data_IF_518259534922
#
_entry.id   IF_518259534922
#
_cell.length_a   1.000
_cell.length_b   1.000
_cell.length_c   1.000
_cell.angle_alpha   90.00
_cell.angle_beta   90.00
_cell.angle_gamma   90.00
#
_symmetry.space_group_name_H-M   'P 1'
#
loop_
_entity.id
_entity.type
_entity.pdbx_description
1 polymer ?
#
# COMPACT_ATOMS: atom_id res chain seq x y z
N UNK A 1 -0.92 27.85 -9.70
CA UNK A 1 -0.15 27.42 -8.88
C UNK A 1 -1.06 26.87 -7.58
N UNK A 2 -1.70 27.77 -6.81
CA UNK A 2 -2.58 27.75 -5.94
C UNK A 2 -3.30 26.54 -5.72
N UNK A 3 -4.02 25.91 -6.63
CA UNK A 3 -4.66 24.61 -7.15
C UNK A 3 -4.05 23.56 -7.27
N UNK A 4 -2.57 23.27 -7.55
CA UNK A 4 -1.59 22.43 -7.57
C UNK A 4 -1.31 22.06 -6.18
N UNK A 5 -0.96 22.97 -5.07
CA UNK A 5 -0.30 23.07 -3.74
C UNK A 5 -1.36 22.63 -3.04
N UNK A 6 -2.62 23.08 -3.31
CA UNK A 6 -4.02 22.52 -2.59
C UNK A 6 -4.16 21.08 -3.10
N UNK A 7 -4.08 20.73 -3.88
CA UNK A 7 -4.46 19.26 -4.71
C UNK A 7 -3.04 18.10 -4.08
N UNK A 8 -1.96 19.04 -3.56
CA UNK A 8 -0.52 18.03 -3.17
C UNK A 8 -1.03 18.10 -1.44
N UNK A 9 -1.50 19.04 -0.67
CA UNK A 9 -1.78 18.55 0.66
C UNK A 9 -2.98 17.65 0.86
N UNK A 10 -3.95 18.29 0.11
CA UNK A 10 -5.11 17.22 0.15
C UNK A 10 -4.50 15.66 -0.20
N UNK A 11 -3.94 15.30 -1.20
CA UNK A 11 -3.11 14.06 -1.55
C UNK A 11 -2.78 13.24 -0.52
N UNK A 12 -2.01 14.15 0.58
CA UNK A 12 -1.04 13.87 1.78
C UNK A 12 -2.22 13.34 2.75
N UNK A 13 -2.87 14.48 3.34
CA UNK A 13 -4.06 14.83 4.41
C UNK A 13 -4.81 13.41 4.19
N UNK A 14 -5.93 13.41 3.09
CA UNK A 14 -6.99 12.44 2.75
C UNK A 14 -6.48 10.80 2.83
N UNK A 15 -5.46 10.42 2.16
CA UNK A 15 -5.02 9.18 2.58
C UNK A 15 -4.86 8.48 3.64
N UNK A 16 -3.63 9.66 4.18
CA UNK A 16 -3.32 9.16 5.99
C UNK A 16 -4.57 9.33 6.94
N UNK A 17 -5.39 10.34 6.55
CA UNK A 17 -6.74 10.46 7.27
C UNK A 17 -7.54 9.17 7.35
N UNK A 18 -7.79 8.65 5.91
CA UNK A 18 -8.74 6.58 5.70
C UNK A 18 -7.35 6.01 6.76
N UNK A 19 -6.24 5.95 6.52
CA UNK A 19 -5.55 5.25 6.80
C UNK A 19 -5.92 5.15 8.82
N UNK A 20 -5.76 6.58 9.27
CA UNK A 20 -5.78 6.62 10.75
C UNK A 20 -6.95 6.43 11.40
N UNK A 21 -7.93 7.11 10.91
CA UNK A 21 -9.24 7.31 11.07
C UNK A 21 -9.91 5.80 11.13
N UNK A 22 -9.70 4.89 10.41
CA UNK A 22 -10.79 3.84 10.51
C UNK A 22 -10.66 2.92 11.57
N UNK A 23 -11.81 2.61 12.47
CA UNK A 23 -11.91 1.83 13.03
C UNK A 23 -11.27 0.28 13.30
N UNK A 24 -11.38 -0.07 12.14
CA UNK A 24 -11.08 -1.51 12.04
C UNK A 24 -8.86 -1.65 11.79
N UNK A 25 -8.39 -0.59 11.70
CA UNK A 25 -6.98 -0.33 11.49
C UNK A 25 -6.52 -0.44 12.74
N UNK A 26 -7.26 0.71 13.67
CA UNK A 26 -6.87 1.23 15.24
C UNK A 26 -5.97 -0.06 15.94
N UNK A 27 -6.26 -0.92 15.93
CA UNK A 27 -5.71 -1.76 16.10
C UNK A 27 -4.13 -2.47 15.72
N UNK A 28 -4.26 -2.13 14.38
CA UNK A 28 -3.08 -2.60 13.04
C UNK A 28 -2.63 -1.68 13.23
N UNK A 29 -2.46 -0.08 13.97
CA UNK A 29 -1.21 0.65 13.87
C UNK A 29 -0.86 1.29 15.10
N UNK A 30 0.63 1.36 15.41
CA UNK A 30 0.98 2.07 16.27
C UNK A 30 0.60 3.52 16.88
N UNK A 31 0.10 3.30 18.32
CA UNK A 31 -0.70 4.17 18.72
C UNK A 31 0.43 6.21 18.64
N UNK A 32 1.47 5.97 18.40
CA UNK A 32 2.51 6.87 18.22
C UNK A 32 2.49 7.42 17.24
N UNK A 33 1.74 6.65 15.77
CA UNK A 33 1.40 7.14 14.65
C UNK A 33 -0.37 8.17 14.73
N UNK A 34 -0.98 7.60 15.65
CA UNK A 34 -2.50 8.11 15.57
C UNK A 34 -2.28 9.46 16.58
N UNK A 35 -0.99 9.99 16.85
CA UNK A 35 -1.09 11.36 17.40
C UNK A 35 -1.47 12.48 17.00
N UNK A 36 -2.11 13.11 17.55
CA UNK A 36 -3.07 14.48 17.16
C UNK A 36 -2.82 15.56 17.35
N UNK A 37 -2.82 16.72 16.22
CA UNK A 37 -2.57 17.69 17.29
C UNK A 37 -3.64 18.70 17.68
N UNK A 38 -3.42 20.11 17.90
CA UNK A 38 -4.51 20.56 18.48
C UNK A 38 -5.74 20.90 17.14
N UNK A 39 -5.42 20.42 15.94
CA UNK A 39 -6.48 20.87 14.67
C UNK A 39 -7.10 19.50 14.13
N UNK A 40 -6.94 18.36 15.11
CA UNK A 40 -6.94 17.22 14.76
C UNK A 40 -6.73 15.98 13.44
N UNK A 41 -5.36 16.58 13.40
CA UNK A 41 -4.38 16.32 11.98
C UNK A 41 -3.23 15.26 12.62
N UNK A 42 -3.05 14.08 12.08
CA UNK A 42 -2.27 13.28 12.62
C UNK A 42 -0.74 13.56 12.41
N UNK A 43 -0.13 14.30 13.42
CA UNK A 43 0.97 15.09 13.16
C UNK A 43 2.37 14.05 12.86
N UNK A 44 2.11 12.85 13.39
CA UNK A 44 3.15 11.94 13.30
C UNK A 44 2.89 10.95 12.17
N UNK A 45 1.77 10.85 11.37
CA UNK A 45 1.39 10.47 10.34
C UNK A 45 1.76 11.18 9.37
N UNK A 46 1.73 12.95 9.21
CA UNK A 46 2.52 13.51 8.16
C UNK A 46 4.00 13.77 8.09
N UNK A 47 4.58 13.34 9.48
CA UNK A 47 5.74 13.26 9.52
C UNK A 47 6.27 11.56 8.92
N UNK A 48 5.78 10.59 9.10
CA UNK A 48 5.82 9.66 7.90
C UNK A 48 6.36 9.61 6.62
N UNK A 49 4.81 10.23 6.28
CA UNK A 49 4.74 10.60 4.53
C UNK A 49 5.76 11.82 4.10
N UNK A 50 6.11 12.65 5.11
CA UNK A 50 7.17 13.65 4.72
C UNK A 50 9.08 12.85 4.55
N UNK A 51 8.99 11.72 5.53
CA UNK A 51 9.90 10.96 5.38
C UNK A 51 9.87 10.02 4.36
N UNK A 52 9.13 9.23 3.91
CA UNK A 52 9.35 8.50 2.71
C UNK A 52 9.03 8.98 1.53
N UNK A 53 8.67 9.93 1.40
CA UNK A 53 8.42 10.99 0.16
C UNK A 53 9.52 11.63 0.21
N UNK A 54 10.35 11.78 1.06
CA UNK A 54 11.90 12.51 1.03
C UNK A 54 13.10 11.17 0.69
N UNK A 55 12.40 10.31 1.43
CA UNK A 55 13.68 9.01 1.14
C UNK A 55 13.14 8.84 -0.74
N UNK A 56 12.30 8.45 -0.92
CA UNK A 56 11.92 8.25 -2.42
C UNK A 56 12.76 9.04 -3.53
N UNK A 57 12.25 10.91 -2.74
CA UNK A 57 12.97 11.86 -3.66
C UNK A 57 14.59 11.62 -3.69
N UNK A 58 15.63 11.06 -2.33
CA UNK A 58 16.84 11.37 -2.43
C UNK A 58 17.18 9.99 -3.32
N UNK A 59 16.82 8.88 -3.27
CA UNK A 59 16.66 8.04 -4.06
C UNK A 59 16.79 8.11 -5.53
N UNK A 60 15.59 8.96 -5.96
CA UNK A 60 15.46 9.36 -7.27
C UNK A 60 17.02 11.12 -7.73
N UNK A 61 17.48 11.18 -6.76
CA UNK A 61 18.46 12.11 -7.36
C UNK A 61 19.99 11.66 -7.76
N UNK A 62 19.63 10.73 -7.35
CA UNK A 62 21.35 9.69 -7.65
C UNK A 62 21.03 9.06 -9.41
N UNK A 63 19.82 8.91 -9.57
CA UNK A 63 19.40 8.79 -10.95
C UNK A 63 20.13 9.71 -11.85
N UNK A 64 20.95 9.13 -12.92
CA UNK A 64 20.97 9.95 -14.39
C UNK A 64 19.84 10.49 -15.15
N UNK A 65 19.54 11.46 -15.10
CA UNK A 65 18.28 12.28 -16.03
C UNK A 65 17.31 12.38 -15.74
N UNK A 66 16.22 13.48 -15.92
CA UNK A 66 15.11 13.29 -15.37
C UNK A 66 13.68 12.78 -15.80
N UNK A 67 14.41 11.86 -17.32
CA UNK A 67 13.53 10.99 -17.87
C UNK A 67 13.47 9.43 -17.24
N UNK A 68 14.88 9.15 -16.52
CA UNK A 68 14.89 7.82 -15.90
C UNK A 68 14.12 8.05 -14.65
N UNK A 69 14.08 9.28 -13.64
CA UNK A 69 13.50 9.43 -12.63
C UNK A 69 12.30 9.55 -12.63
N UNK A 70 11.33 9.89 -13.77
CA UNK A 70 10.19 9.75 -14.05
C UNK A 70 9.25 8.19 -14.56
N UNK A 71 10.04 7.78 -15.59
CA UNK A 71 9.77 6.25 -15.62
C UNK A 71 9.88 5.18 -14.93
N UNK A 72 11.12 5.77 -13.71
CA UNK A 72 10.83 5.12 -12.48
C UNK A 72 9.77 5.31 -11.04
N UNK A 73 9.50 6.49 -11.56
CA UNK A 73 8.38 6.40 -10.78
C UNK A 73 6.54 6.36 -11.10
N UNK A 74 6.84 6.65 -12.45
CA UNK A 74 5.40 5.71 -13.09
C UNK A 74 5.47 4.18 -13.03
N UNK A 75 6.31 3.60 -13.04
CA UNK A 75 6.43 2.53 -13.01
C UNK A 75 6.28 1.76 -11.51
N UNK A 76 7.27 2.72 -10.47
CA UNK A 76 6.36 2.18 -8.71
C UNK A 76 5.32 2.37 -8.57
N UNK A 77 4.82 3.56 -8.81
CA UNK A 77 3.18 3.78 -8.77
C UNK A 77 2.28 2.78 -9.55
N UNK A 78 2.91 2.28 -11.48
CA UNK A 78 1.81 1.23 -11.32
C UNK A 78 2.22 -0.56 -11.38
N UNK A 79 3.35 -0.65 -10.03
CA UNK A 79 3.47 -1.56 -9.44
C UNK A 79 2.80 -1.68 -8.45
N UNK A 80 3.35 -0.38 -7.55
CA UNK A 80 2.43 -0.52 -6.16
C UNK A 80 0.75 -0.42 -5.70
N UNK A 81 0.08 0.08 -7.23
CA UNK A 81 -1.11 0.10 -7.37
C UNK A 81 -1.69 -1.50 -8.04
N UNK A 82 -1.25 -1.90 -8.46
CA UNK A 82 -1.75 -3.39 -8.72
C UNK A 82 -1.41 -4.76 -7.28
N UNK A 83 -0.25 -4.33 -6.37
CA UNK A 83 0.46 -5.09 -5.72
C UNK A 83 -0.50 -4.89 -4.58
N UNK A 84 -1.42 -4.14 -4.12
CA UNK A 84 -2.82 -4.14 -2.96
C UNK A 84 -3.63 -4.77 -3.71
N UNK A 85 -3.91 -4.96 -5.06
CA UNK A 85 -4.54 -5.81 -5.59
C UNK A 85 -4.98 -7.46 -4.93
N UNK A 86 -3.40 -7.75 -5.40
CA UNK A 86 -3.39 -9.58 -5.05
C UNK A 86 -3.56 -9.65 -3.99
N UNK A 87 -3.66 -8.86 -2.52
CA UNK A 87 -4.23 -8.92 -1.20
C UNK A 87 -5.22 -8.98 -1.12
N UNK A 88 -6.09 -8.33 -1.96
CA UNK A 88 -7.62 -8.47 -2.10
C UNK A 88 -7.86 -9.61 -2.66
N UNK A 89 -7.28 -9.97 -3.61
CA UNK A 89 -7.70 -11.61 -4.53
C UNK A 89 -7.22 -12.49 -3.44
N UNK A 90 -6.43 -12.71 -2.92
CA UNK A 90 -5.86 -13.18 -1.54
C UNK A 90 -6.99 -13.26 -0.58
N UNK A 91 -7.32 -12.51 -0.19
CA UNK A 91 -8.22 -12.17 0.87
C UNK A 91 -9.75 -12.56 0.27
N UNK A 92 -9.94 -12.53 -1.18
CA UNK A 92 -11.13 -12.45 -1.93
C UNK A 92 -11.24 -14.71 -2.00
N UNK A 93 -10.37 -14.91 -1.99
CA UNK A 93 -10.24 -16.04 -2.28
C UNK A 93 -9.93 -17.29 -0.65
N UNK A 94 -9.56 -16.41 -0.13
CA UNK A 94 -9.63 -16.73 1.67
C UNK A 94 -10.69 -16.90 2.34
N UNK A 95 -11.72 -15.91 1.88
CA UNK A 95 -12.78 -15.67 2.29
C UNK A 95 -14.17 -16.45 1.64
N UNK A 96 -13.82 -16.95 0.28
CA UNK A 96 -14.57 -17.97 -0.60
C UNK A 96 -14.50 -19.42 0.39
N UNK A 97 -13.55 -19.05 0.78
CA UNK A 97 -13.06 -20.82 1.58
C UNK A 97 -13.57 -20.78 3.06
N UNK A 98 -13.94 -19.70 3.80
CA UNK A 98 -14.62 -19.60 4.70
C UNK A 98 -16.12 -19.20 4.86
N UNK A 99 -16.56 -18.81 3.73
CA UNK A 99 -18.19 -18.58 3.45
C UNK A 99 -19.29 -19.51 3.62
N UNK A 100 -18.78 -20.59 4.04
CA UNK A 100 -19.72 -21.77 4.80
C UNK A 100 -19.33 -21.29 6.46
N UNK A 101 -18.84 -20.47 7.12
CA UNK A 101 -18.78 -19.94 8.82
C UNK A 101 -19.37 -18.65 8.63
N UNK A 102 -19.56 -17.63 7.25
CA UNK A 102 -19.09 -16.09 7.59
C UNK A 102 -20.94 -15.76 6.53
N UNK A 103 -21.80 -15.51 7.20
CA UNK A 103 -22.87 -15.19 6.59
C UNK A 103 -22.93 -14.02 6.10
N UNK A 104 -22.73 -13.80 4.70
CA UNK A 104 -22.48 -12.89 3.83
C UNK A 104 -23.43 -12.42 2.97
N UNK A 105 -23.97 -11.18 3.58
CA UNK A 105 -25.34 -10.52 2.86
C UNK A 105 -25.01 -10.36 1.80
N UNK A 106 -23.80 -10.59 0.57
CA UNK A 106 -24.11 -10.67 -0.78
C UNK A 106 -22.98 -11.45 -1.76
N UNK A 107 -23.14 -12.42 -2.58
CA UNK A 107 -22.56 -13.02 -3.20
C UNK A 107 -22.80 -12.74 -4.82
N UNK A 108 -21.47 -12.59 -5.08
CA UNK A 108 -21.36 -12.13 -6.77
C UNK A 108 -21.09 -13.41 -7.13
N UNK A 109 -20.78 -14.21 -6.85
CA UNK A 109 -21.50 -15.79 -7.59
C UNK A 109 -21.85 -16.79 -6.85
N UNK A 110 -23.23 -17.66 -7.00
CA UNK A 110 -23.71 -18.65 -6.41
C UNK A 110 -22.72 -19.84 -6.58
N UNK A 111 -21.97 -19.96 -7.41
CA UNK A 111 -21.00 -21.10 -7.72
C UNK A 111 -19.66 -21.15 -7.50
N UNK A 112 -19.59 -21.67 -6.46
CA UNK A 112 -17.85 -21.96 -5.64
C UNK A 112 -16.94 -21.76 -6.41
N UNK A 113 -17.01 -22.14 -7.88
CA UNK A 113 -16.14 -23.03 -8.34
C UNK A 113 -15.49 -21.87 -9.06
N UNK A 114 -16.71 -21.60 -9.91
CA UNK A 114 -16.85 -20.31 -10.89
C UNK A 114 -15.87 -19.02 -9.70
N UNK A 115 -16.16 -18.71 -8.43
CA UNK A 115 -15.84 -17.51 -8.07
C UNK A 115 -14.28 -17.92 -7.79
N UNK A 116 -13.70 -18.98 -7.22
CA UNK A 116 -12.51 -19.58 -7.41
C UNK A 116 -11.60 -19.63 -8.48
N UNK A 117 -12.27 -19.45 -9.63
CA UNK A 117 -11.71 -19.35 -11.16
C UNK A 117 -11.57 -17.96 -11.16
N UNK A 118 -12.53 -17.06 -10.93
CA UNK A 118 -12.28 -15.55 -11.48
C UNK A 118 -11.38 -14.87 -10.55
N UNK A 119 -11.71 -15.37 -9.26
CA UNK A 119 -10.28 -14.79 -8.43
C UNK A 119 -9.06 -15.24 -8.97
N UNK A 120 -8.55 -16.70 -9.32
CA UNK A 120 -6.90 -16.89 -9.48
C UNK A 120 -6.84 -16.67 -10.86
N UNK A 121 -7.69 -16.63 -11.65
CA UNK A 121 -7.39 -15.88 -12.70
C UNK A 121 -7.07 -14.27 -12.96
N UNK A 122 -7.86 -13.64 -12.30
CA UNK A 122 -7.42 -12.05 -11.60
C UNK A 122 -6.78 -11.96 -11.27
N UNK A 123 -6.27 -12.87 -10.04
CA UNK A 123 -4.57 -12.75 -9.36
C UNK A 123 -3.18 -13.10 -10.26
N UNK A 124 -3.85 -14.17 -11.03
CA UNK A 124 -2.48 -14.45 -11.80
C UNK A 124 -2.11 -13.31 -13.20
N UNK A 125 -3.31 -12.92 -13.84
CA UNK A 125 -3.16 -11.83 -14.88
C UNK A 125 -2.47 -10.49 -14.06
N UNK A 126 -3.34 -9.93 -12.94
CA UNK A 126 -2.30 -9.14 -11.90
C UNK A 126 -1.12 -9.28 -11.19
N UNK A 127 -0.54 -10.85 -11.04
CA UNK A 127 0.96 -10.53 -10.51
C UNK A 127 2.00 -10.90 -11.81
N UNK A 128 1.25 -11.46 -12.82
CA UNK A 128 1.87 -11.47 -14.42
C UNK A 128 1.96 -9.76 -14.20
N UNK A 129 1.45 -9.03 -14.57
CA UNK A 129 1.35 -7.12 -14.70
C UNK A 129 2.15 -6.95 -13.79
N UNK A 130 2.14 -7.18 -12.38
CA UNK A 130 3.00 -6.76 -11.78
C UNK A 130 5.03 -7.15 -11.91
N UNK A 131 4.72 -8.35 -12.25
CA UNK A 131 6.22 -9.02 -12.83
C UNK A 131 6.89 -8.46 -14.08
N UNK A 132 5.76 -7.86 -15.02
CA UNK A 132 6.18 -7.67 -16.11
C UNK A 132 6.64 -5.74 -16.25
N UNK A 133 5.78 -5.30 -15.09
CA UNK A 133 6.11 -4.04 -14.69
C UNK A 133 7.51 -3.57 -14.04
N UNK A 134 8.17 -5.14 -13.05
CA UNK A 134 9.24 -4.74 -12.63
C UNK A 134 10.43 -4.91 -13.22
N UNK A 135 10.35 -5.70 -14.73
CA UNK A 135 11.59 -6.46 -15.45
C UNK A 135 11.93 -4.94 -16.14
N UNK A 136 13.46 -4.56 -15.87
CA UNK A 136 14.05 -3.34 -16.82
C UNK A 136 15.74 -3.92 -16.90
N UNK A 137 15.88 -3.45 -18.15
CA UNK A 137 17.38 -3.73 -18.93
C UNK A 137 18.40 -3.49 -18.27
N UNK A 138 18.63 -2.15 -17.30
CA UNK A 138 19.30 -1.91 -16.45
C UNK A 138 19.20 -2.14 -14.45
N UNK A 139 20.16 -3.09 -14.62
CA UNK A 139 20.53 -3.72 -13.09
C UNK A 139 20.39 -2.89 -11.96
N UNK A 140 20.77 -1.94 -11.58
CA UNK A 140 20.97 -1.38 -10.97
C UNK A 140 19.79 -0.35 -10.84
N UNK A 141 18.91 0.30 -11.90
CA UNK A 141 17.40 0.82 -11.86
C UNK A 141 16.17 -0.44 -11.41
N UNK A 142 16.72 -1.28 -12.10
CA UNK A 142 15.55 -2.57 -11.48
C UNK A 142 15.85 -3.09 -10.04
N UNK A 143 17.39 -3.19 -9.67
CA UNK A 143 17.32 -3.24 -7.93
C UNK A 143 16.19 -2.09 -7.48
N UNK A 144 16.50 -1.03 -7.78
CA UNK A 144 15.71 0.02 -7.30
C UNK A 144 14.47 0.02 -6.97
N UNK A 145 13.86 -0.46 -8.64
CA UNK A 145 12.89 0.00 -8.66
C UNK A 145 11.54 -1.34 -7.60
N UNK A 146 12.60 -2.61 -7.62
CA UNK A 146 11.98 -3.69 -7.05
C UNK A 146 12.27 -3.61 -5.73
N UNK A 147 13.35 -3.18 -5.13
CA UNK A 147 13.50 -2.63 -3.90
C UNK A 147 12.76 -1.63 -2.86
N UNK A 148 12.24 -0.88 -3.78
CA UNK A 148 11.41 0.83 -3.02
C UNK A 148 10.09 -0.45 -2.72
N UNK A 149 9.01 -1.02 -3.61
CA UNK A 149 8.09 -1.54 -3.30
C UNK A 149 8.20 -2.49 -2.29
N UNK A 150 8.82 -3.07 -2.48
CA UNK A 150 9.22 -4.47 -0.96
C UNK A 150 9.53 -3.48 0.14
N UNK A 151 9.88 -2.47 0.64
CA UNK A 151 10.38 -1.63 1.45
C UNK A 151 8.90 -1.54 1.97
N UNK A 152 8.35 -0.43 1.32
CA UNK A 152 6.82 -0.02 1.19
C UNK A 152 5.88 -1.18 1.20
N UNK A 153 5.59 -2.37 1.35
CA UNK A 153 5.21 -3.56 1.33
C UNK A 153 5.40 -4.06 2.59
N UNK A 154 6.91 -4.03 2.98
CA UNK A 154 7.62 -4.48 4.28
C UNK A 154 7.00 -3.60 5.34
N UNK A 155 6.85 -2.30 5.28
CA UNK A 155 6.79 -1.08 6.21
C UNK A 155 5.56 -1.28 6.52
N UNK A 156 4.63 -1.45 5.70
CA UNK A 156 2.88 -2.17 5.72
C UNK A 156 2.58 -3.29 6.50
N UNK A 157 3.29 -4.31 6.44
CA UNK A 157 3.83 -5.24 7.53
C UNK A 157 4.32 -5.26 8.61
N UNK A 158 4.92 -4.13 8.68
CA UNK A 158 5.82 -3.76 10.08
C UNK A 158 5.08 -3.24 11.20
N UNK A 159 4.61 -2.35 10.20
CA UNK A 159 3.13 -0.91 11.51
C UNK A 159 2.36 -2.24 12.37
N UNK A 160 1.46 -3.39 11.59
CA UNK A 160 0.63 -3.85 12.68
C UNK A 160 2.23 -4.96 13.64
N UNK A 161 2.84 -5.39 12.91
CA UNK A 161 4.17 -6.19 14.39
C UNK A 161 4.57 -5.62 15.42
N UNK A 162 4.32 -4.17 15.22
CA UNK A 162 4.61 -2.89 16.27
C UNK A 162 3.32 -2.26 16.74
N UNK A 163 2.41 -2.29 16.66
CA UNK A 163 0.93 -2.40 17.31
C UNK A 163 1.10 -3.90 17.87
N UNK A 164 0.78 -4.45 17.44
CA UNK A 164 1.22 -5.80 18.70
C UNK A 164 1.79 -6.03 19.60
N UNK A 165 2.98 -5.36 19.42
CA UNK A 165 4.14 -5.41 20.55
C UNK A 165 3.84 -4.11 21.28
N UNK A 166 3.21 -3.14 21.15
CA UNK A 166 3.19 -2.27 22.03
C UNK A 166 1.90 -2.54 22.87
N UNK A 167 1.17 -3.66 22.56
CA UNK A 167 -0.43 -3.58 22.63
C UNK A 167 -0.18 -4.71 24.26
N UNK A 168 0.66 -5.63 23.67
CA UNK A 168 1.54 -6.66 24.68
C UNK A 168 2.39 -6.09 25.77
N UNK A 169 2.95 -4.69 25.48
CA UNK A 169 3.26 -4.09 26.84
C UNK A 169 3.11 -3.33 27.61
N UNK A 170 1.78 -3.19 27.02
CA UNK A 170 1.06 -2.28 28.07
C UNK A 170 -0.43 -2.86 28.81
N UNK A 171 -0.26 -4.40 28.47
CA UNK A 171 -0.91 -5.52 29.06
C UNK A 171 0.01 -6.04 30.17
#
# INVERSE_FOLDING_TARGET
>A
MIGQFAILILSIDAPLRMLLDNDQTKEFIPEKLRKQNKYGAFSNGIWLVVILSGAIILIQTVMPGAASVLQQLTRLNSVCMPLRYLWVFVAYIALRKAIRKIDVEYRFVKNQKIAYFFGGWCFLITAACCIMGMYNKDPLTMALNIITPIVLTALGLILPMIAKREQRKES
#
